data_IF_183765830899
#
_entry.id   IF_183765830899
#
_cell.length_a   1.000
_cell.length_b   1.000
_cell.length_c   1.000
_cell.angle_alpha   90.00
_cell.angle_beta   90.00
_cell.angle_gamma   90.00
#
_symmetry.space_group_name_H-M   'P 1'
#
loop_
_entity.id
_entity.type
_entity.pdbx_description
1 polymer ?
#
# COMPACT_ATOMS: atom_id res chain seq x y z
N UNK A 1 -6.96 -14.05 1.19
CA UNK A 1 -5.46 -13.53 1.65
C UNK A 1 -5.23 -12.28 1.60
N UNK A 2 -4.02 -11.93 2.44
CA UNK A 2 -3.12 -10.73 2.61
C UNK A 2 -1.86 -10.83 1.62
N UNK A 3 -1.63 -9.72 0.92
CA UNK A 3 -0.66 -9.84 0.22
C UNK A 3 0.28 -8.76 1.02
N UNK A 4 1.72 -8.67 1.10
CA UNK A 4 2.29 -7.54 1.58
C UNK A 4 3.81 -7.47 1.12
N UNK A 5 4.02 -5.91 1.13
CA UNK A 5 5.64 -5.71 0.46
C UNK A 5 6.07 -5.09 2.32
N UNK A 6 7.31 -5.77 2.72
CA UNK A 6 8.13 -5.68 3.77
C UNK A 6 9.57 -4.99 3.65
N UNK A 7 9.83 -4.04 4.11
CA UNK A 7 10.51 -3.85 4.56
C UNK A 7 11.21 -3.05 6.03
N UNK A 8 12.48 -3.61 6.58
CA UNK A 8 12.60 -2.94 8.08
C UNK A 8 13.89 -3.39 8.06
N UNK A 9 14.57 -3.18 7.53
CA UNK A 9 16.59 -2.92 8.07
C UNK A 9 16.73 -2.80 9.26
N UNK A 10 16.11 -2.06 10.75
CA UNK A 10 16.47 -1.70 11.65
C UNK A 10 14.95 -2.78 12.74
N UNK A 11 14.54 -3.66 12.27
CA UNK A 11 13.35 -4.53 13.16
C UNK A 11 12.35 -3.11 13.56
N UNK A 12 12.62 -2.09 13.17
CA UNK A 12 11.27 -1.04 14.20
C UNK A 12 10.00 -1.87 14.30
N UNK A 13 9.42 -2.75 13.58
CA UNK A 13 7.76 -3.22 13.51
C UNK A 13 8.17 -4.17 14.43
N UNK A 14 9.19 -5.07 14.83
CA UNK A 14 9.58 -6.32 15.32
C UNK A 14 8.39 -6.35 16.40
N UNK A 15 8.66 -4.96 17.28
CA UNK A 15 8.07 -5.20 18.75
C UNK A 15 5.93 -5.27 18.37
N UNK A 16 5.58 -4.57 17.79
CA UNK A 16 4.51 -4.24 17.40
C UNK A 16 3.81 -5.40 16.50
N UNK A 17 4.71 -6.62 15.44
CA UNK A 17 4.35 -7.51 15.11
C UNK A 17 4.04 -8.47 15.89
N UNK A 18 4.89 -8.57 17.12
CA UNK A 18 5.17 -10.04 18.41
C UNK A 18 3.22 -9.92 19.18
N UNK A 19 3.41 -8.21 19.28
CA UNK A 19 1.75 -7.94 19.70
C UNK A 19 0.48 -8.31 18.69
N UNK A 20 0.67 -7.84 17.54
CA UNK A 20 -0.70 -7.88 16.55
C UNK A 20 -0.37 -8.82 15.60
N UNK A 21 0.15 -9.44 15.32
CA UNK A 21 0.11 -10.52 14.00
C UNK A 21 -0.44 -11.37 14.27
N UNK A 22 -0.81 -12.09 15.38
CA UNK A 22 -1.37 -13.59 15.61
C UNK A 22 -3.14 -12.61 15.40
N UNK A 23 -3.43 -11.84 15.73
CA UNK A 23 -5.04 -10.42 15.14
C UNK A 23 -4.84 -10.35 13.95
N UNK A 24 -4.00 -9.79 13.18
CA UNK A 24 -4.01 -9.78 12.31
C UNK A 24 -3.88 -10.84 10.85
N UNK A 25 -3.20 -12.41 11.63
CA UNK A 25 -3.61 -13.44 10.28
C UNK A 25 -5.08 -13.91 11.07
N UNK A 26 -5.46 -13.76 11.93
CA UNK A 26 -7.15 -14.27 11.83
C UNK A 26 -8.01 -13.38 11.10
N UNK A 27 -8.31 -12.51 9.90
CA UNK A 27 -8.70 -12.31 9.18
C UNK A 27 -8.28 -12.63 7.90
N UNK A 28 -7.37 -13.66 7.76
CA UNK A 28 -7.21 -14.11 6.07
C UNK A 28 -6.89 -15.72 6.71
N UNK A 29 -7.35 -15.92 5.55
CA UNK A 29 -6.88 -17.54 5.07
C UNK A 29 -5.40 -18.08 4.80
N UNK A 30 -4.74 -16.89 5.09
CA UNK A 30 -3.15 -16.83 5.08
C UNK A 30 -2.19 -15.40 4.45
N UNK A 31 -1.33 -15.14 4.37
CA UNK A 31 -0.46 -14.43 4.16
C UNK A 31 0.95 -14.39 3.74
N UNK A 32 0.22 -13.99 2.42
CA UNK A 32 2.32 -13.54 1.50
C UNK A 32 2.94 -12.10 1.43
N UNK A 33 4.29 -12.98 2.07
CA UNK A 33 5.20 -11.59 2.02
C UNK A 33 6.16 -11.87 1.37
N UNK A 34 6.15 -10.01 0.63
CA UNK A 34 7.66 -9.91 -0.20
C UNK A 34 8.50 -9.10 0.53
N UNK A 35 9.83 -9.73 0.86
CA UNK A 35 10.45 -8.95 1.74
C UNK A 35 11.92 -8.51 1.06
N UNK A 36 12.04 -7.25 1.42
CA UNK A 36 13.73 -6.85 1.06
C UNK A 36 14.57 -7.96 1.62
N UNK A 37 15.93 -8.35 1.20
CA UNK A 37 17.03 -8.88 1.60
C UNK A 37 17.67 -7.97 3.04
N UNK A 38 17.55 -6.57 3.02
CA UNK A 38 17.82 -6.20 3.96
C UNK A 38 16.89 -5.88 5.61
N UNK A 39 15.55 -6.67 5.32
CA UNK A 39 15.02 -6.99 6.56
C UNK A 39 15.02 -7.56 7.26
N UNK A 40 15.19 -7.26 9.16
CA UNK A 40 15.40 -8.04 9.84
C UNK A 40 15.40 -9.63 9.90
N UNK A 41 15.92 -10.26 10.32
CA UNK A 41 15.72 -11.49 9.92
C UNK A 41 14.70 -12.24 11.43
N UNK A 42 15.03 -11.19 12.38
CA UNK A 42 13.70 -11.93 13.24
C UNK A 42 12.37 -11.53 12.64
N UNK A 43 12.47 -10.21 12.18
CA UNK A 43 10.82 -10.28 12.04
C UNK A 43 10.00 -11.02 10.71
N UNK A 44 11.33 -11.62 9.69
CA UNK A 44 10.78 -12.82 8.88
C UNK A 44 10.60 -14.12 9.63
N UNK A 45 11.54 -14.43 10.71
CA UNK A 45 11.22 -16.01 11.45
C UNK A 45 9.49 -15.65 12.29
N UNK A 46 9.42 -14.16 12.83
CA UNK A 46 8.39 -14.12 13.29
C UNK A 46 7.16 -14.23 12.04
N UNK A 47 7.19 -13.78 10.86
CA UNK A 47 6.19 -13.87 9.93
C UNK A 47 6.00 -15.41 9.62
N UNK A 48 7.36 -16.24 9.34
CA UNK A 48 7.19 -17.21 8.95
C UNK A 48 6.26 -18.43 10.38
N UNK A 49 6.84 -18.20 11.42
CA UNK A 49 6.36 -18.56 12.79
C UNK A 49 4.72 -18.44 12.94
N UNK A 50 4.03 -18.02 12.45
CA UNK A 50 2.56 -17.43 12.32
C UNK A 50 1.82 -18.12 11.05
N UNK A 51 2.54 -18.95 10.27
CA UNK A 51 2.24 -19.46 9.26
C UNK A 51 2.47 -18.58 7.85
N UNK A 52 2.90 -17.63 7.58
CA UNK A 52 3.41 -16.54 6.35
C UNK A 52 4.03 -17.34 5.56
N UNK A 53 3.57 -17.47 4.31
CA UNK A 53 4.96 -17.65 3.17
C UNK A 53 5.42 -16.43 3.15
N UNK A 54 7.03 -16.42 3.35
CA UNK A 54 7.93 -15.23 3.26
C UNK A 54 8.99 -15.50 2.29
N UNK A 55 8.57 -14.49 0.95
CA UNK A 55 9.63 -15.08 0.01
C UNK A 55 11.07 -13.76 -0.16
N UNK A 56 12.05 -13.68 -0.24
CA UNK A 56 13.03 -12.58 0.17
C UNK A 56 13.53 -12.38 -1.38
N UNK A 57 13.41 -11.43 -1.95
CA UNK A 57 14.13 -10.94 -2.72
C UNK A 57 15.53 -10.77 -3.34
N UNK A 58 16.31 -10.93 -4.17
CA UNK A 58 17.99 -11.54 -4.48
C UNK A 58 18.44 -10.31 -4.05
N UNK A 59 19.39 -10.51 -3.73
CA UNK A 59 20.28 -8.71 -3.69
C UNK A 59 20.30 -8.04 -4.52
N UNK A 60 20.63 -6.80 -4.99
CA UNK A 60 20.16 -6.10 -5.78
C UNK A 60 19.16 -6.03 -6.98
N UNK A 61 17.81 -6.41 -6.70
CA UNK A 61 17.13 -6.99 -7.73
C UNK A 61 16.45 -5.64 -7.48
N UNK A 62 16.29 -4.75 -6.66
CA UNK A 62 15.42 -3.30 -6.77
C UNK A 62 15.92 -2.05 -6.57
N UNK A 63 15.43 -1.18 -7.25
CA UNK A 63 16.02 0.33 -7.30
C UNK A 63 15.26 1.29 -6.25
N UNK A 64 15.23 0.90 -4.97
CA UNK A 64 14.93 1.77 -4.50
C UNK A 64 12.82 2.24 -4.48
N UNK A 65 12.54 3.47 -4.80
CA UNK A 65 11.14 3.70 -5.19
C UNK A 65 10.07 3.76 -6.32
N UNK A 66 11.70 3.15 -7.11
CA UNK A 66 11.31 2.64 -8.88
C UNK A 66 10.66 1.25 -9.34
N UNK A 67 10.77 0.33 -8.05
CA UNK A 67 10.41 -0.90 -7.68
C UNK A 67 9.45 -1.40 -6.56
N UNK A 68 8.91 0.25 -6.23
CA UNK A 68 7.62 -0.59 -5.21
C UNK A 68 6.46 -1.11 -5.57
N UNK A 69 6.01 -0.72 -6.88
CA UNK A 69 5.43 -1.43 -7.86
C UNK A 69 5.53 -2.90 -8.19
N UNK A 70 6.80 -3.70 -8.65
CA UNK A 70 7.28 -4.74 -8.77
C UNK A 70 7.10 -5.28 -7.66
N UNK A 71 7.43 -5.19 -6.59
CA UNK A 71 7.24 -5.65 -5.02
C UNK A 71 5.87 -5.92 -4.48
N UNK A 72 4.93 -5.13 -5.11
CA UNK A 72 3.47 -5.43 -4.87
C UNK A 72 3.10 -6.39 -5.69
N UNK A 73 3.44 -6.74 -7.10
CA UNK A 73 3.02 -7.02 -7.88
C UNK A 73 3.30 -8.51 -7.91
N UNK A 74 4.82 -8.90 -7.25
CA UNK A 74 5.18 -9.85 -6.68
C UNK A 74 4.48 -10.79 -5.30
N UNK A 75 4.33 -9.59 -4.57
CA UNK A 75 3.12 -10.22 -3.43
C UNK A 75 1.61 -10.96 -3.74
N UNK A 76 1.47 -9.72 -4.84
CA UNK A 76 -0.05 -9.77 -5.30
C UNK A 76 0.23 -11.52 -6.27
N UNK A 77 1.00 -12.29 -7.11
CA UNK A 77 1.21 -12.96 -7.59
C UNK A 77 1.86 -14.59 -6.47
N UNK A 78 2.57 -13.92 -5.91
CA UNK A 78 2.63 -14.99 -4.72
C UNK A 78 1.33 -15.20 -4.01
N UNK A 79 0.39 -14.39 -3.63
CA UNK A 79 -1.06 -14.82 -2.94
C UNK A 79 -1.51 -15.55 -3.91
N UNK A 80 -1.73 -15.65 -5.23
CA UNK A 80 -2.63 -15.98 -6.25
C UNK A 80 -1.90 -17.58 -6.82
N UNK A 81 -0.63 -17.74 -6.32
CA UNK A 81 -0.12 -18.68 -6.30
C UNK A 81 -0.31 -19.98 -5.31
N UNK A 82 -0.47 -19.35 -3.71
CA UNK A 82 -1.17 -20.16 -2.73
C UNK A 82 -2.77 -20.21 -3.03
N UNK A 83 -3.17 -19.73 -4.01
CA UNK A 83 -4.84 -20.39 -3.90
C UNK A 83 -5.71 -19.37 -3.42
N UNK A 84 -4.69 -17.83 -4.01
CA UNK A 84 -6.26 -16.87 -3.33
C UNK A 84 -7.04 -16.58 -4.44
N UNK A 85 -8.16 -16.19 -4.22
CA UNK A 85 -9.57 -15.68 -4.88
C UNK A 85 -9.51 -14.47 -4.38
N UNK A 86 -9.51 -13.81 -3.72
CA UNK A 86 -9.42 -12.49 -2.96
C UNK A 86 -8.08 -12.33 -2.24
N UNK A 87 -7.48 -10.88 -2.64
CA UNK A 87 -6.34 -10.68 -2.52
C UNK A 87 -6.57 -9.36 -1.50
N UNK A 88 -6.22 -9.22 -0.73
CA UNK A 88 -5.94 -7.66 -0.30
C UNK A 88 -4.47 -7.52 0.09
N UNK A 89 -3.98 -6.25 -0.85
CA UNK A 89 -2.77 -6.02 -0.94
C UNK A 89 -2.50 -4.96 -0.09
N UNK A 90 -1.42 -4.43 0.58
CA UNK A 90 -1.18 -3.64 1.81
C UNK A 90 0.37 -3.43 1.81
N UNK A 91 0.85 -2.41 2.37
CA UNK A 91 1.87 -2.11 3.66
C UNK A 91 2.07 -2.81 4.40
N UNK A 92 2.77 -3.75 4.88
CA UNK A 92 3.07 -4.47 6.04
C UNK A 92 2.48 -3.32 7.51
N UNK A 93 3.47 -2.79 7.39
CA UNK A 93 3.59 -1.57 8.73
C UNK A 93 1.84 -0.83 9.07
N UNK A 94 0.97 -0.49 7.47
CA UNK A 94 -0.42 -0.63 7.72
C UNK A 94 -1.39 -1.42 7.99
N UNK A 95 -0.69 -2.62 7.42
CA UNK A 95 -1.78 -3.64 7.95
C UNK A 95 -1.45 -4.12 9.60
N UNK A 96 -0.77 -3.76 10.08
CA UNK A 96 -0.09 -4.13 11.53
C UNK A 96 -0.65 -2.83 12.08
N UNK A 97 -0.81 -1.66 11.40
CA UNK A 97 -1.51 -0.55 12.45
C UNK A 97 -3.13 -0.71 12.37
N UNK A 98 -3.51 -1.07 11.33
CA UNK A 98 -5.05 -1.60 11.27
C UNK A 98 -5.25 -1.99 11.96
N UNK A 99 -4.60 -3.65 11.97
CA UNK A 99 -5.04 -4.60 13.04
C UNK A 99 -4.61 -4.08 14.65
N UNK A 100 -4.11 -3.27 15.04
CA UNK A 100 -4.23 -2.49 16.40
C UNK A 100 -4.83 -1.71 16.63
N UNK A 101 -4.95 -0.81 15.92
CA UNK A 101 -5.95 -0.18 15.93
C UNK A 101 -7.36 0.64 15.84
N UNK A 102 -7.57 -0.47 14.45
CA UNK A 102 -8.83 -0.61 14.09
C UNK A 102 -9.55 -2.26 13.70
N UNK A 103 -9.49 -3.00 14.43
CA UNK A 103 -9.39 -4.30 14.42
C UNK A 103 -11.11 -4.23 13.74
N UNK A 104 -11.90 -4.11 14.08
CA UNK A 104 -13.10 -4.60 13.97
C UNK A 104 -13.51 -3.93 12.63
N UNK A 105 -12.76 -2.87 12.20
CA UNK A 105 -13.47 -2.01 10.66
C UNK A 105 -12.25 -2.73 9.61
N UNK A 106 -11.39 -3.43 10.21
CA UNK A 106 -10.10 -4.13 9.18
C UNK A 106 -11.02 -5.79 8.61
N UNK A 107 -11.81 -6.14 9.74
CA UNK A 107 -12.90 -7.26 9.56
C UNK A 107 -13.60 -7.01 8.54
N UNK A 108 -14.58 -6.07 8.86
CA UNK A 108 -15.62 -5.31 7.71
C UNK A 108 -14.77 -5.33 6.82
N UNK A 109 -13.96 -4.45 6.24
CA UNK A 109 -13.26 -4.54 5.23
C UNK A 109 -12.79 -5.66 4.40
N UNK A 110 -12.50 -6.74 5.12
CA UNK A 110 -11.72 -7.55 4.54
C UNK A 110 -13.23 -8.38 4.05
N UNK A 111 -14.30 -8.33 4.81
CA UNK A 111 -15.76 -9.42 4.35
C UNK A 111 -16.20 -8.47 3.24
N UNK A 112 -15.66 -7.30 2.86
CA UNK A 112 -16.30 -6.41 1.45
C UNK A 112 -15.49 -6.54 0.33
N UNK A 113 -14.13 -7.02 0.60
CA UNK A 113 -13.18 -6.68 -0.92
C UNK A 113 -14.06 -7.60 -2.00
N UNK A 114 -14.40 -9.15 -1.57
CA UNK A 114 -14.70 -9.75 -2.66
C UNK A 114 -16.09 -9.59 -3.63
N UNK A 115 -16.42 -8.10 -3.28
CA UNK A 115 -18.18 -7.44 -3.63
C UNK A 115 -17.52 -6.84 -4.64
N UNK A 116 -16.42 -6.53 -5.40
CA UNK A 116 -15.86 -5.60 -6.29
C UNK A 116 -14.67 -6.90 -7.04
N UNK A 117 -14.58 -6.64 -8.27
CA UNK A 117 -13.33 -7.16 -8.60
C UNK A 117 -12.04 -6.34 -8.80
N UNK A 118 -11.82 -5.29 -8.39
CA UNK A 118 -10.90 -4.42 -7.59
C UNK A 118 -11.28 -3.24 -6.98
N UNK A 119 -10.90 -3.11 -5.80
CA UNK A 119 -11.34 -1.98 -4.43
C UNK A 119 -10.40 -1.16 -4.52
N UNK A 120 -10.08 0.39 -4.36
CA UNK A 120 -9.45 0.82 -4.11
C UNK A 120 -10.33 1.24 -2.41
N UNK A 121 -8.81 1.03 -1.33
CA UNK A 121 -9.32 1.61 -0.21
C UNK A 121 -8.23 2.53 0.16
N UNK A 122 -9.66 3.90 0.43
CA UNK A 122 -9.02 4.97 0.39
C UNK A 122 -9.20 5.45 2.20
N UNK A 123 -8.53 6.68 2.69
CA UNK A 123 -8.93 7.30 3.95
C UNK A 123 -9.65 8.23 4.15
N UNK A 124 -10.69 8.10 5.11
CA UNK A 124 -11.21 8.71 5.70
C UNK A 124 -10.40 10.54 5.80
N UNK A 125 -11.26 11.47 6.34
CA UNK A 125 -11.06 12.76 5.89
C UNK A 125 -9.81 13.16 7.26
N UNK A 126 -10.31 12.05 8.44
CA UNK A 126 -9.57 11.97 9.59
C UNK A 126 -8.39 11.24 9.23
N UNK A 127 -8.01 10.14 8.53
CA UNK A 127 -7.38 9.44 8.65
C UNK A 127 -6.29 9.97 7.48
N UNK A 128 -6.55 10.95 6.63
CA UNK A 128 -5.92 11.33 5.70
C UNK A 128 -5.27 12.96 6.70
N UNK A 129 -6.01 13.69 6.88
CA UNK A 129 -5.15 14.60 8.15
C UNK A 129 -4.95 14.74 8.94
N UNK A 130 -4.64 12.95 9.47
CA UNK A 130 -3.52 12.76 10.50
C UNK A 130 -2.15 12.54 9.71
N UNK A 131 -1.90 12.94 8.80
CA UNK A 131 -0.38 12.37 8.16
C UNK A 131 0.14 13.89 8.57
N UNK A 132 1.22 14.18 8.26
CA UNK A 132 2.28 15.10 8.10
C UNK A 132 2.22 16.12 6.71
N UNK A 133 1.88 17.37 6.75
CA UNK A 133 1.50 18.32 5.91
C UNK A 133 2.32 18.03 4.32
N UNK A 134 3.39 17.69 4.31
CA UNK A 134 4.51 17.38 3.54
C UNK A 134 4.01 15.92 2.69
N UNK A 135 3.28 14.88 3.46
CA UNK A 135 2.77 14.17 2.61
C UNK A 135 1.37 14.80 2.13
N UNK A 136 0.51 15.22 2.91
CA UNK A 136 -1.12 15.41 2.55
C UNK A 136 -1.05 16.28 1.54
N UNK A 137 -0.27 17.40 1.13
CA UNK A 137 0.32 18.43 0.18
C UNK A 137 0.19 18.11 -0.87
N UNK A 138 1.46 16.99 -1.04
CA UNK A 138 1.89 16.31 -2.34
C UNK A 138 0.95 15.07 -2.87
N UNK A 139 0.47 14.38 -1.51
CA UNK A 139 -1.37 13.39 -1.83
C UNK A 139 -2.21 14.16 -2.89
N UNK A 140 -2.26 15.10 -2.02
CA UNK A 140 -3.63 15.84 -2.83
C UNK A 140 -3.74 16.61 -4.03
N UNK A 141 -2.02 16.21 -4.76
CA UNK A 141 -2.49 16.99 -5.91
C UNK A 141 -2.23 15.76 -7.01
N UNK A 142 -1.84 14.38 -6.33
CA UNK A 142 -1.82 13.10 -7.08
C UNK A 142 -3.63 13.04 -6.93
N UNK A 143 -4.25 13.18 -6.30
CA UNK A 143 -5.66 13.08 -5.87
C UNK A 143 -6.69 13.65 -6.77
N UNK A 144 -6.26 14.83 -6.80
CA UNK A 144 -6.60 15.78 -7.84
C UNK A 144 -6.63 15.52 -9.35
N UNK A 145 -5.65 15.03 -9.89
CA UNK A 145 -5.17 14.91 -10.85
C UNK A 145 -5.92 13.47 -11.24
N UNK A 146 -5.44 12.72 -10.53
CA UNK A 146 -6.18 10.93 -10.52
C UNK A 146 -7.65 11.46 -10.93
N UNK A 147 -8.64 12.32 -10.02
CA UNK A 147 -10.03 12.88 -10.26
C UNK A 147 -10.43 12.88 -11.52
N UNK A 148 -9.06 13.94 -12.16
CA UNK A 148 -9.64 14.52 -13.43
C UNK A 148 -9.57 13.33 -14.16
N UNK A 149 -8.64 12.33 -14.50
CA UNK A 149 -8.17 11.22 -15.67
C UNK A 149 -9.41 10.24 -15.04
N UNK A 150 -9.67 9.84 -13.88
CA UNK A 150 -10.62 8.84 -13.55
C UNK A 150 -11.66 9.01 -13.63
N UNK A 151 -12.51 10.50 -13.42
CA UNK A 151 -13.71 11.04 -13.18
C UNK A 151 -14.42 10.40 -12.43
N UNK A 152 -13.82 10.22 -10.77
CA UNK A 152 -14.01 9.93 -9.61
C UNK A 152 -13.19 10.48 -8.63
N UNK A 153 -13.38 11.56 -7.47
CA UNK A 153 -12.59 11.91 -6.38
C UNK A 153 -12.24 10.60 -5.53
N UNK A 154 -11.41 9.81 -5.86
CA UNK A 154 -10.56 8.50 -4.97
C UNK A 154 -9.47 9.13 -4.43
N UNK A 155 -9.16 8.59 -3.01
CA UNK A 155 -7.60 8.82 -2.48
C UNK A 155 -7.15 7.48 -3.17
N UNK A 156 -5.91 7.89 -4.02
CA UNK A 156 -5.60 6.30 -4.32
C UNK A 156 -4.71 6.21 -3.96
N UNK A 157 -3.45 7.10 -3.21
CA UNK A 157 -2.30 7.32 -2.85
C UNK A 157 -2.14 6.37 -1.28
N UNK A 158 -3.40 5.70 -0.71
CA UNK A 158 -3.49 4.92 0.75
C UNK A 158 -2.43 4.19 0.13
N UNK A 159 -2.35 3.55 -0.66
CA UNK A 159 -1.50 1.91 -0.83
C UNK A 159 -2.07 1.17 -0.27
N UNK A 160 -3.55 0.93 -0.44
CA UNK A 160 -4.43 -0.40 -0.23
C UNK A 160 -5.77 -0.99 -0.81
N UNK A 161 -5.67 -1.93 -1.29
CA UNK A 161 -6.07 -2.57 -2.20
C UNK A 161 -6.81 -3.72 -2.15
N UNK A 162 -8.04 -3.99 -2.77
CA UNK A 162 -8.72 -5.40 -2.87
C UNK A 162 -8.88 -5.59 -4.29
N UNK A 163 -8.33 -6.92 -4.25
CA UNK A 163 -8.57 -7.60 -5.95
C UNK A 163 -8.78 -9.43 -5.83
N UNK A 164 -9.65 -9.20 -6.78
CA UNK A 164 -10.36 -10.61 -7.56
C UNK A 164 -8.97 -11.36 -7.75
N UNK A 165 -9.09 -13.08 -8.27
CA UNK A 165 -8.36 -13.53 -9.00
C UNK A 165 -8.15 -12.70 -10.44
N UNK A 166 -9.29 -12.50 -10.96
CA UNK A 166 -9.43 -12.01 -12.43
C UNK A 166 -8.71 -10.53 -12.42
N UNK A 167 -8.98 -9.56 -11.79
CA UNK A 167 -8.12 -8.44 -11.81
C UNK A 167 -6.73 -8.54 -11.63
N UNK A 168 -6.38 -9.37 -10.59
CA UNK A 168 -4.62 -9.45 -10.74
C UNK A 168 -4.06 -10.07 -11.76
N UNK A 169 -4.96 -11.61 -12.26
CA UNK A 169 -4.42 -11.85 -13.39
C UNK A 169 -4.40 -10.95 -14.53
N UNK A 170 -5.57 -9.88 -14.62
CA UNK A 170 -5.60 -9.09 -15.72
C UNK A 170 -4.40 -8.15 -15.61
N UNK A 171 -4.29 -7.69 -15.02
CA UNK A 171 -3.02 -6.57 -14.37
C UNK A 171 -1.53 -6.90 -14.75
N UNK A 172 -1.52 -8.47 -14.45
CA UNK A 172 0.10 -9.00 -14.27
C UNK A 172 0.20 -9.60 -16.04
N UNK A 173 -1.32 -9.76 -16.86
CA UNK A 173 -0.63 -9.68 -18.40
C UNK A 173 -0.82 -8.30 -19.12
N UNK A 174 -1.26 -7.07 -18.20
CA UNK A 174 -1.56 -5.75 -19.00
C UNK A 174 -0.60 -4.52 -18.53
N UNK A 175 -0.03 -5.20 -17.14
CA UNK A 175 0.79 -3.77 -16.66
C UNK A 175 1.92 -3.55 -16.61
N UNK A 176 3.00 -3.30 -16.91
CA UNK A 176 4.12 -2.93 -16.95
C UNK A 176 5.24 -2.34 -15.91
N UNK A 177 3.93 -1.23 -15.41
CA UNK A 177 4.45 -0.53 -14.24
C UNK A 177 4.93 -0.55 -12.41
N UNK A 178 6.00 -0.94 -12.80
CA UNK A 178 6.97 -1.72 -11.65
C UNK A 178 7.01 -0.50 -10.44
N UNK A 179 6.51 1.24 -10.62
CA UNK A 179 6.64 2.02 -9.81
C UNK A 179 5.34 1.79 -8.90
N UNK A 180 5.73 2.72 -7.85
CA UNK A 180 4.77 3.48 -6.73
C UNK A 180 3.46 3.73 -7.52
N UNK A 181 3.49 4.18 -8.85
CA UNK A 181 2.74 4.62 -9.61
C UNK A 181 1.52 3.91 -9.95
N UNK A 182 1.75 2.27 -9.35
CA UNK A 182 0.50 1.21 -9.68
C UNK A 182 -0.56 1.59 -8.61
N UNK A 183 -0.43 2.20 -7.66
CA UNK A 183 -1.32 2.74 -7.05
C UNK A 183 -2.31 3.90 -7.77
N UNK A 184 -2.24 4.50 -9.37
CA UNK A 184 -2.78 5.06 -9.79
C UNK A 184 -3.43 4.70 -11.43
N UNK A 185 -1.94 3.82 -12.12
CA UNK A 185 -2.27 3.23 -12.67
C UNK A 185 -3.48 2.25 -13.28
N UNK A 186 -3.29 1.32 -11.94
CA UNK A 186 -3.96 0.24 -12.26
C UNK A 186 -5.37 0.34 -11.81
N UNK A 187 -6.19 1.32 -11.32
CA UNK A 187 -7.51 1.70 -11.73
C UNK A 187 -8.00 2.57 -12.51
N UNK A 188 -7.05 3.06 -13.05
CA UNK A 188 -7.64 3.86 -14.82
C UNK A 188 -7.02 2.34 -15.63
N UNK A 189 -6.46 1.26 -15.68
CA UNK A 189 -6.59 0.35 -16.43
C UNK A 189 -7.55 -0.54 -16.15
N UNK A 190 -7.98 -0.49 -15.17
CA UNK A 190 -8.98 -1.34 -14.81
C UNK A 190 -10.34 -0.91 -15.28
N UNK A 191 -10.66 0.42 -15.23
CA UNK A 191 -11.89 1.03 -15.96
C UNK A 191 -12.74 0.46 -17.29
N UNK A 192 -11.31 0.62 -18.07
CA UNK A 192 -11.52 0.03 -19.27
C UNK A 192 -11.72 -1.37 -19.64
N UNK A 193 -12.00 -2.15 -18.82
CA UNK A 193 -12.71 -3.60 -18.40
C UNK A 193 -14.10 -3.79 -18.21
N UNK A 194 -14.59 -4.63 -18.34
CA UNK A 194 -16.11 -5.63 -17.39
C UNK A 194 -15.75 -5.61 -16.46
N UNK A 195 -14.60 -5.34 -15.63
CA UNK A 195 -14.07 -5.58 -14.37
C UNK A 195 -14.99 -4.69 -13.33
N UNK A 196 -15.55 -4.84 -12.00
CA UNK A 196 -16.31 -3.85 -11.08
C UNK A 196 -15.43 -3.16 -10.32
N UNK A 197 -15.39 -1.82 -10.34
CA UNK A 197 -14.25 -1.47 -9.68
C UNK A 197 -14.83 -0.98 -8.37
N UNK A 198 -14.79 -0.81 -7.00
CA UNK A 198 -15.25 -0.45 -5.88
C UNK A 198 -14.09 1.00 -5.32
N UNK A 199 -15.01 1.53 -4.52
CA UNK A 199 -14.21 2.65 -3.42
C UNK A 199 -14.58 2.43 -2.02
N UNK A 200 -13.75 2.08 -0.72
CA UNK A 200 -13.87 2.16 0.35
C UNK A 200 -12.85 2.97 1.25
N UNK A 201 -13.91 3.64 2.14
CA UNK A 201 -12.87 4.65 2.55
C UNK A 201 -12.75 4.29 4.11
N UNK A 202 -11.48 4.39 4.73
CA UNK A 202 -11.19 3.96 6.22
C UNK A 202 -10.34 4.91 7.44
N UNK A 203 -10.56 3.93 8.70
CA UNK A 203 -9.79 5.28 9.45
C UNK A 203 -8.24 4.64 9.82
N UNK A 204 -8.75 3.31 9.51
CA UNK A 204 -7.06 2.47 10.01
C UNK A 204 -6.15 2.40 8.94
N UNK A 205 -6.39 3.56 7.61
CA UNK A 205 -4.91 3.88 6.77
C UNK A 205 -4.73 5.29 7.39
N UNK A 206 -4.72 5.20 8.61
CA UNK A 206 -3.54 6.63 9.06
C UNK A 206 -2.86 6.69 9.37
N UNK A 207 -2.13 7.68 9.51
CA UNK A 207 -0.76 7.73 9.63
C UNK A 207 0.26 6.43 10.65
N UNK A 208 0.40 5.44 10.28
CA UNK A 208 1.02 4.55 10.92
C UNK A 208 2.30 4.67 10.77
N UNK A 209 3.58 5.08 10.26
CA UNK A 209 4.75 5.57 10.43
C UNK A 209 5.00 5.97 11.99
N UNK A 210 4.38 6.67 11.94
CA UNK A 210 4.56 7.01 13.57
C UNK A 210 4.86 5.65 14.15
N UNK A 211 4.52 4.82 14.44
CA UNK A 211 4.65 3.24 14.95
C UNK A 211 5.77 2.88 15.31
N UNK A 212 6.55 3.40 14.24
CA UNK A 212 7.87 2.75 13.87
C UNK A 212 9.17 3.86 14.93
N UNK A 213 8.79 4.47 14.90
CA UNK A 213 9.22 6.08 15.49
C UNK A 213 9.13 6.63 17.07
N UNK A 214 9.05 5.88 17.71
CA UNK A 214 8.03 6.31 19.52
C UNK A 214 9.10 6.89 19.25
N UNK A 215 10.44 6.91 19.74
CA UNK A 215 11.72 7.07 20.22
C UNK A 215 12.13 8.92 20.32
N UNK A 216 12.28 8.47 18.48
CA UNK A 216 11.92 10.23 17.66
C UNK A 216 11.19 11.24 18.27
N UNK A 217 10.07 10.25 18.17
CA UNK A 217 8.68 11.11 18.55
C UNK A 217 8.68 11.56 20.14
N UNK A 218 8.94 10.63 21.84
CA UNK A 218 9.56 10.89 22.36
C UNK A 218 10.98 12.41 22.15
N UNK A 219 11.77 12.28 21.72
CA UNK A 219 12.94 13.28 21.58
C UNK A 219 12.52 14.26 21.48
N UNK A 220 11.26 14.18 20.13
CA UNK A 220 10.38 15.32 19.78
C UNK A 220 9.51 16.32 20.41
N UNK A 221 9.46 15.56 21.78
CA UNK A 221 8.47 16.35 22.79
C UNK A 221 6.76 15.92 22.13
N UNK A 222 6.51 14.58 21.55
CA UNK A 222 5.81 14.31 20.77
C UNK A 222 5.31 14.49 19.35
N UNK A 223 3.74 13.35 19.11
CA UNK A 223 3.76 13.15 17.79
C UNK A 223 3.98 14.72 17.06
N UNK A 224 3.18 15.77 17.34
CA UNK A 224 3.18 17.08 16.90
C UNK A 224 3.97 17.50 16.77
N UNK A 225 4.99 17.55 17.48
CA UNK A 225 6.54 18.65 16.94
C UNK A 225 7.38 17.31 16.44
N UNK A 226 7.30 16.14 16.40
CA UNK A 226 7.91 15.08 15.03
C UNK A 226 7.61 15.95 13.95
N UNK A 227 5.97 15.62 13.73
CA UNK A 227 5.39 15.75 11.99
C UNK A 227 5.70 17.23 12.10
N UNK A 228 5.55 18.39 12.47
CA UNK A 228 6.39 19.33 12.28
C UNK A 228 7.61 19.88 11.95
N UNK A 229 8.91 18.63 12.98
CA UNK A 229 10.42 18.29 12.42
C UNK A 229 10.44 18.04 10.52
N UNK A 230 9.13 16.81 10.27
CA UNK A 230 9.40 16.44 9.10
C UNK A 230 8.62 17.45 8.11
N UNK A 231 7.30 18.33 8.30
CA UNK A 231 6.99 19.56 7.60
C UNK A 231 7.97 20.67 7.37
N UNK A 232 9.37 20.46 7.86
CA UNK A 232 10.17 21.48 8.26
C UNK A 232 11.54 20.61 6.93
N UNK A 233 11.97 19.67 7.15
CA UNK A 233 12.57 19.14 6.77
C UNK A 233 12.64 18.69 4.95
N UNK A 234 13.35 19.90 4.02
CA UNK A 234 13.34 20.08 2.58
C UNK A 234 13.48 18.77 2.21
N UNK A 235 14.49 18.10 2.38
CA UNK A 235 14.40 16.23 2.08
C UNK A 235 13.22 15.84 2.33
N UNK A 236 12.91 15.75 3.38
CA UNK A 236 11.12 14.92 3.58
C UNK A 236 10.42 15.78 2.14
N UNK A 237 10.08 16.78 1.59
CA UNK A 237 9.42 17.28 0.65
C UNK A 237 10.23 16.79 -0.94
N UNK A 238 11.26 16.91 -0.90
CA UNK A 238 12.33 16.52 -1.94
C UNK A 238 11.82 14.70 -2.24
N UNK A 239 11.42 14.40 -1.22
CA UNK A 239 11.31 12.93 -1.65
C UNK A 239 9.94 12.57 -2.30
N UNK A 240 8.86 13.41 -1.43
CA UNK A 240 7.41 13.52 -1.31
C UNK A 240 7.32 13.58 -2.83
N UNK A 241 7.60 15.08 -3.27
CA UNK A 241 7.57 15.10 -4.62
C UNK A 241 8.71 14.66 -6.15
N UNK A 242 9.30 14.24 -5.99
CA UNK A 242 9.60 12.93 -6.53
C UNK A 242 8.78 11.82 -6.58
N UNK A 243 8.36 11.11 -5.78
CA UNK A 243 6.87 10.31 -5.61
C UNK A 243 5.79 10.32 -6.40
N UNK A 244 5.76 11.98 -5.93
CA UNK A 244 4.39 12.78 -6.89
C UNK A 244 4.73 12.63 -8.21
N UNK A 245 6.30 13.06 -8.77
CA UNK A 245 6.27 13.09 -10.06
C UNK A 245 6.04 11.87 -10.81
N UNK A 246 6.46 10.62 -10.36
CA UNK A 246 6.10 9.44 -11.06
C UNK A 246 5.01 8.91 -10.96
N UNK A 247 4.13 9.25 -9.47
CA UNK A 247 2.58 9.00 -9.84
C UNK A 247 1.58 9.60 -10.61
N UNK A 248 2.01 10.99 -11.14
CA UNK A 248 1.66 11.62 -11.82
C UNK A 248 2.32 11.30 -13.50
N UNK A 249 3.18 11.03 -13.48
CA UNK A 249 3.82 10.02 -14.70
C UNK A 249 3.06 8.72 -15.15
N UNK A 250 2.71 7.79 -14.64
CA UNK A 250 1.68 6.91 -14.32
C UNK A 250 0.44 7.31 -14.72
N UNK A 251 -0.32 7.93 -14.12
CA UNK A 251 -1.35 8.76 -14.66
C UNK A 251 -1.43 9.30 -15.85
N UNK A 252 -0.53 9.59 -16.34
CA UNK A 252 -0.49 10.30 -17.83
C UNK A 252 -0.14 9.16 -18.71
N UNK A 253 0.85 8.14 -18.54
CA UNK A 253 1.07 7.19 -18.92
C UNK A 253 -0.32 6.34 -19.38
N UNK A 254 -0.80 6.22 -18.22
CA UNK A 254 -2.02 5.12 -18.21
C UNK A 254 -3.16 5.83 -18.72
N UNK A 255 -2.92 7.45 -19.45
CA UNK A 255 -4.30 7.92 -19.64
C UNK A 255 -4.22 8.21 -21.05
N UNK A 256 -2.83 8.35 -21.49
CA UNK A 256 -2.55 8.19 -23.14
C UNK A 256 -2.62 6.92 -23.70
N UNK A 257 -2.75 5.74 -23.09
CA UNK A 257 -3.25 4.44 -23.48
C UNK A 257 -4.27 4.60 -24.03
N UNK A 258 -5.16 5.48 -23.60
CA UNK A 258 -6.65 5.78 -23.78
C UNK A 258 -7.00 6.26 -25.55
N UNK A 259 -5.96 6.55 -26.38
CA UNK A 259 -6.19 7.18 -27.32
C UNK A 259 -5.53 6.22 -28.70
N UNK A 260 -5.08 4.88 -28.11
CA UNK A 260 -4.76 4.15 -29.68
C UNK A 260 -5.38 2.76 -29.74
N UNK A 261 -6.57 2.97 -28.67
CA UNK A 261 -7.66 1.64 -29.16
C UNK A 261 -8.47 2.09 -29.63
N UNK A 262 -8.87 3.04 -29.46
CA UNK A 262 -10.41 4.00 -30.13
C UNK A 262 -10.45 4.28 -31.43
N UNK A 263 -8.86 3.66 -32.66
CA UNK A 263 -8.89 4.02 -33.76
C UNK A 263 -9.41 2.50 -34.40
#
# INVERSE_FOLDING_TARGET
MLAVTHHDAEGRMLEQAQRVLPRLAAHYAGIAVQATTQSEPRGLELLRAHGADVRVEPPGTRDGLMSVGQARREALMQALELGAECVHLCDYDRALHWAEFHNDELAQVVARLPAHDFTVLGRTRRAFDSHPRVQRDTERIINDLFAAAFGQAWDVTAASRGLTRAAADWLAAHSDDDTIGNDCSWPIMLRRTPLRLGYIVTDGLEFETADRFGEAIAAAGGRTQWMDRLDADPRAWAMRLELARIEVESIASATELRVTNDE
#
